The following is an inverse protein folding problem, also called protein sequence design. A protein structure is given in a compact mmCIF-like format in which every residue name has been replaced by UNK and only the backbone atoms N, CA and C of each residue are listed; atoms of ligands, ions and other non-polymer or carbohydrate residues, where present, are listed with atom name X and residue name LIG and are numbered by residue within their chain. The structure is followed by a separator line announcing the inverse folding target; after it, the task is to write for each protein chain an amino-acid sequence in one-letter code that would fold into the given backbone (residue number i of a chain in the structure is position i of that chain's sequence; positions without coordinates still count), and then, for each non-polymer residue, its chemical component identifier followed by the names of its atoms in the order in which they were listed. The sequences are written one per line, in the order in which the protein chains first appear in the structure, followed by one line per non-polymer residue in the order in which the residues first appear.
data_IF_561473963562
#
_entry.id   IF_561473963562
#
_cell.length_a   1.000
_cell.length_b   1.000
_cell.length_c   1.000
_cell.angle_alpha   90.00
_cell.angle_beta   90.00
_cell.angle_gamma   90.00
#
_symmetry.space_group_name_H-M   'P 1'
#
loop_
_entity.id
_entity.type
_entity.pdbx_description
1 polymer ?
#
# COMPACT_ATOMS: atom_id res chain seq x y z
N UNK A 1 17.51 9.71 14.53
CA UNK A 1 16.48 9.94 13.67
C UNK A 1 16.13 8.51 13.05
N UNK A 2 16.98 7.24 12.50
CA UNK A 2 16.27 5.90 12.01
C UNK A 2 15.32 5.68 13.02
N UNK A 3 15.74 5.60 14.00
CA UNK A 3 14.26 5.26 15.37
C UNK A 3 12.88 5.54 15.22
N UNK A 4 12.95 7.10 14.91
CA UNK A 4 11.82 8.33 14.64
C UNK A 4 11.10 7.50 13.56
N UNK A 5 11.75 7.49 12.37
CA UNK A 5 11.18 6.91 11.21
C UNK A 5 10.22 5.10 11.43
N UNK A 6 11.24 4.84 12.08
CA UNK A 6 10.73 3.38 12.42
C UNK A 6 9.30 3.14 12.69
N UNK A 7 9.19 4.08 13.99
CA UNK A 7 8.28 4.16 14.83
C UNK A 7 6.71 4.95 13.53
N UNK A 8 6.85 6.01 13.32
CA UNK A 8 5.55 6.77 12.25
C UNK A 8 5.45 5.53 11.35
N UNK A 9 6.68 4.99 10.49
CA UNK A 9 6.47 4.16 9.57
C UNK A 9 5.98 2.51 10.04
N UNK A 10 5.79 2.20 11.26
CA UNK A 10 4.61 1.21 11.57
C UNK A 10 3.56 1.58 11.89
N UNK A 11 3.32 3.05 12.21
CA UNK A 11 1.49 3.75 12.37
C UNK A 11 0.84 3.54 11.20
N UNK A 12 2.07 4.09 10.21
CA UNK A 12 1.16 4.62 8.80
C UNK A 12 0.73 3.46 8.31
N UNK A 13 1.66 2.78 8.40
CA UNK A 13 1.56 0.67 7.82
C UNK A 13 0.73 0.35 7.96
N UNK A 14 -0.16 0.08 9.52
CA UNK A 14 -1.24 -0.14 9.97
C UNK A 14 -2.35 0.47 9.45
N UNK A 15 -2.63 2.02 9.27
CA UNK A 15 -3.26 2.83 8.71
C UNK A 15 -3.79 2.70 7.51
N UNK A 16 -2.83 2.76 6.75
CA UNK A 16 -2.96 2.20 5.11
C UNK A 16 -2.59 0.83 4.55
N UNK A 17 -2.46 0.22 5.26
CA UNK A 17 -2.46 -1.62 4.95
C UNK A 17 -3.82 -2.02 4.89
N UNK A 18 -5.02 -1.30 5.81
CA UNK A 18 -6.43 -1.44 6.00
C UNK A 18 -7.06 -1.40 4.81
N UNK A 19 -7.22 0.17 4.51
CA UNK A 19 -7.70 0.32 3.36
C UNK A 19 -6.93 -0.30 1.80
N UNK A 20 -6.11 -0.24 1.62
CA UNK A 20 -4.80 -0.73 1.17
C UNK A 20 -5.21 -1.89 0.58
N UNK A 21 -5.38 -3.34 1.47
CA UNK A 21 -5.61 -4.65 1.59
C UNK A 21 -6.96 -4.74 0.91
N UNK A 22 -7.94 -4.01 1.47
CA UNK A 22 -9.57 -4.00 1.11
C UNK A 22 -9.30 -3.69 -0.81
N UNK A 23 -9.04 -2.30 -0.97
CA UNK A 23 -8.95 -2.22 -2.28
C UNK A 23 -7.84 -3.16 -3.13
N UNK A 24 -7.50 -4.23 -3.11
CA UNK A 24 -6.13 -4.90 -3.02
C UNK A 24 -7.26 -6.39 -3.74
N UNK A 25 -8.05 -6.75 -2.51
CA UNK A 25 -8.86 -7.90 -2.65
C UNK A 25 -10.31 -7.52 -3.64
N UNK A 26 -10.84 -6.36 -3.19
CA UNK A 26 -12.41 -5.57 -3.68
C UNK A 26 -11.87 -5.86 -5.50
N UNK A 27 -10.78 -5.01 -5.98
CA UNK A 27 -10.58 -5.28 -7.08
C UNK A 27 -9.91 -6.43 -7.82
N UNK A 28 -9.25 -7.62 -7.01
CA UNK A 28 -9.03 -8.91 -7.51
C UNK A 28 -10.67 -9.12 -7.65
N UNK A 29 -11.48 -9.21 -6.69
CA UNK A 29 -12.82 -10.02 -6.42
C UNK A 29 -13.37 -9.37 -7.59
N UNK A 30 -13.88 -8.48 -7.69
CA UNK A 30 -14.67 -7.55 -8.93
C UNK A 30 -13.66 -8.22 -10.13
N UNK A 31 -12.66 -7.93 -10.57
CA UNK A 31 -12.00 -8.79 -11.87
C UNK A 31 -12.56 -9.61 -12.42
N UNK A 32 -11.91 -10.82 -11.15
CA UNK A 32 -12.99 -12.70 -10.89
C UNK A 32 -14.22 -12.22 -10.93
N UNK A 33 -15.23 -11.91 -10.77
CA UNK A 33 -16.58 -11.16 -10.80
C UNK A 33 -17.21 -11.60 -12.20
N UNK A 34 -16.24 -10.46 -12.93
CA UNK A 34 -16.42 -9.91 -13.79
C UNK A 34 -16.09 -10.70 -15.42
N UNK A 35 -14.78 -11.07 -14.93
CA UNK A 35 -14.44 -11.69 -16.59
C UNK A 35 -14.16 -13.16 -16.49
N UNK A 36 -13.97 -13.83 -15.20
CA UNK A 36 -14.05 -15.50 -15.03
C UNK A 36 -15.30 -15.66 -14.67
N UNK A 37 -15.89 -16.63 -15.68
CA UNK A 37 -16.70 -17.78 -15.70
C UNK A 37 -17.32 -18.57 -14.26
N UNK A 38 -16.62 -17.80 -12.74
CA UNK A 38 -17.37 -17.90 -11.99
C UNK A 38 -18.08 -16.96 -10.69
N UNK A 39 -18.82 -17.59 -11.10
CA UNK A 39 -20.15 -17.07 -9.79
C UNK A 39 -19.79 -17.27 -8.86
N UNK A 40 -19.10 -16.01 -8.39
CA UNK A 40 -19.13 -15.97 -6.82
C UNK A 40 -19.73 -15.32 -6.10
N UNK A 41 -21.25 -15.05 -6.38
CA UNK A 41 -22.34 -14.44 -6.10
C UNK A 41 -22.47 -12.75 -5.27
N UNK A 42 -21.24 -12.43 -5.84
CA UNK A 42 -20.85 -10.91 -5.24
C UNK A 42 -20.78 -10.59 -6.62
N UNK A 43 -21.65 -9.00 -6.69
CA UNK A 43 -21.85 -8.16 -7.84
C UNK A 43 -20.76 -7.31 -8.09
N UNK A 44 -19.68 -7.39 -8.90
CA UNK A 44 -19.01 -6.76 -9.59
C UNK A 44 -18.89 -5.21 -8.66
N UNK A 45 -20.72 -4.67 -9.58
CA UNK A 45 -20.65 -3.22 -8.97
C UNK A 45 -20.58 -2.86 -6.97
N UNK A 46 -20.86 -3.80 -6.64
CA UNK A 46 -20.62 -3.79 -5.21
C UNK A 46 -19.24 -3.45 -4.60
N UNK A 47 -18.22 -4.97 -5.27
CA UNK A 47 -16.88 -4.67 -4.66
C UNK A 47 -16.43 -3.54 -5.04
N UNK A 48 -17.07 -3.06 -6.59
CA UNK A 48 -16.29 -1.69 -7.14
C UNK A 48 -16.74 -0.36 -6.65
N UNK A 49 -18.00 -0.59 -5.75
CA UNK A 49 -18.45 0.51 -4.65
C UNK A 49 -17.64 0.74 -3.21
N UNK A 50 -17.27 -0.56 -2.52
CA UNK A 50 -16.30 -0.70 -1.64
C UNK A 50 -14.88 -0.61 -1.74
N UNK A 51 -14.38 -1.11 -2.88
CA UNK A 51 -12.80 -0.90 -3.25
C UNK A 51 -12.72 0.80 -3.75
N UNK A 52 -13.78 1.65 -4.25
CA UNK A 52 -13.45 3.03 -4.58
C UNK A 52 -14.12 3.65 -2.70
N UNK A 53 -15.01 3.28 -2.11
CA UNK A 53 -15.24 3.81 -0.76
C UNK A 53 -16.52 4.75 -0.72
N UNK A 54 -16.98 4.49 -2.06
CA UNK A 54 -18.40 5.24 -2.68
C UNK A 54 -19.51 4.42 -0.99
N UNK A 55 -19.43 3.42 -0.59
CA UNK A 55 -20.64 2.83 0.38
C UNK A 55 -20.16 3.87 1.95
N UNK A 56 -19.09 4.65 1.72
CA UNK A 56 -19.01 5.59 2.87
C UNK A 56 -18.76 7.23 2.11
N UNK A 57 -19.24 7.20 0.94
CA UNK A 57 -19.32 8.64 0.56
C UNK A 57 -17.77 9.14 0.65
N UNK A 58 -16.69 8.60 0.43
CA UNK A 58 -15.09 8.80 0.80
C UNK A 58 -14.85 8.53 -1.06
N UNK A 59 -15.87 8.14 -2.16
CA UNK A 59 -15.37 8.36 -3.54
C UNK A 59 -13.96 9.18 -4.19
N UNK A 60 -14.01 10.38 -3.64
CA UNK A 60 -13.01 11.55 -4.29
C UNK A 60 -11.58 11.27 -3.11
N UNK A 61 -12.16 10.48 -1.81
CA UNK A 61 -10.56 11.10 -0.67
C UNK A 61 -10.18 9.44 -0.66
N UNK A 62 -11.05 8.89 -0.95
CA UNK A 62 -10.61 7.73 -0.44
C UNK A 62 -9.52 6.82 -0.93
N UNK A 63 -9.37 6.91 -2.30
CA UNK A 63 -8.17 6.55 -3.77
C UNK A 63 -7.36 7.23 -3.22
N UNK A 64 -7.14 8.50 -2.86
CA UNK A 64 -6.48 9.48 -3.01
C UNK A 64 -4.83 9.31 -1.46
N UNK A 65 -5.75 8.90 -1.04
CA UNK A 65 -5.44 8.79 0.62
C UNK A 65 -4.89 7.40 0.28
N UNK A 66 -5.55 6.41 -0.37
CA UNK A 66 -4.55 5.04 -0.85
C UNK A 66 -3.18 5.50 -1.35
N UNK A 67 -3.23 5.88 -2.45
CA UNK A 67 -2.34 6.27 -3.13
C UNK A 67 -0.91 6.89 -2.73
N UNK A 68 -1.28 7.88 -1.95
CA UNK A 68 -0.53 8.69 -0.93
C UNK A 68 0.02 7.83 -0.04
N UNK A 69 -0.38 6.97 0.71
CA UNK A 69 -0.46 6.07 1.52
C UNK A 69 0.91 5.43 1.27
N UNK A 70 0.47 4.76 -0.04
CA UNK A 70 1.57 3.66 -0.72
C UNK A 70 2.83 4.56 -0.79
N UNK A 71 2.83 5.41 -1.50
CA UNK A 71 3.71 6.26 -2.11
C UNK A 71 4.74 6.51 -1.03
N UNK A 72 3.92 6.91 0.43
CA UNK A 72 4.46 7.45 1.84
C UNK A 72 5.24 6.08 2.53
N UNK A 73 4.67 4.70 2.14
CA UNK A 73 4.84 3.82 2.92
C UNK A 73 6.91 3.03 2.09
N UNK A 74 6.35 3.47 0.89
CA UNK A 74 7.10 3.21 -0.45
C UNK A 74 8.45 3.72 -0.15
N UNK A 75 8.75 5.01 0.11
CA UNK A 75 9.88 6.12 0.13
C UNK A 75 10.30 5.96 2.04
N UNK A 76 9.59 5.34 2.92
CA UNK A 76 10.08 5.65 4.40
C UNK A 76 10.27 4.18 4.16
N UNK A 77 10.12 2.91 4.15
CA UNK A 77 10.16 1.46 3.86
C UNK A 77 11.90 1.50 2.96
N UNK A 78 11.94 2.00 1.52
CA UNK A 78 13.54 2.39 0.86
C UNK A 78 14.51 2.79 1.44
N UNK A 79 13.78 3.78 2.14
CA UNK A 79 14.76 4.61 3.14
C UNK A 79 15.50 3.90 4.43
N UNK A 80 14.30 2.71 4.63
CA UNK A 80 14.72 2.14 5.97
C UNK A 80 15.92 0.88 5.55
N UNK A 81 15.51 0.56 4.49
CA UNK A 81 16.36 -0.76 3.89
C UNK A 81 17.18 -0.75 3.69
N UNK A 82 18.05 0.47 3.31
CA UNK A 82 19.32 1.21 2.84
C UNK A 82 19.65 0.79 1.78
N UNK A 83 18.73 0.47 0.92
CA UNK A 83 18.67 0.79 -0.55
C UNK A 83 19.38 2.14 -1.42
N UNK A 84 19.20 3.05 -0.31
CA UNK A 84 20.43 4.64 -0.68
C UNK A 84 21.42 4.23 0.15
N UNK A 85 22.10 3.30 1.15
CA UNK A 85 23.14 3.08 1.66
C UNK A 85 24.43 2.49 0.99
N UNK A 86 25.25 3.91 0.72
CA UNK A 86 26.54 3.82 -0.15
C UNK A 86 27.28 3.02 0.81
N UNK A 87 27.59 1.80 -0.20
CA UNK A 87 29.12 1.11 0.41
C UNK A 87 30.43 2.01 0.89
N UNK A 88 30.78 1.91 1.79
CA UNK A 88 31.82 2.56 2.52
C UNK A 88 32.78 1.14 2.07
N UNK A 89 33.29 1.66 0.96
CA UNK A 89 34.62 0.89 0.58
C UNK A 89 35.39 1.07 1.45
N UNK A 90 35.61 0.06 2.52
CA UNK A 90 36.99 0.55 3.71
C UNK A 90 37.85 0.19 2.75
N UNK A 91 38.61 0.97 2.07
CA UNK A 91 39.99 0.78 1.20
C UNK A 91 41.40 0.32 2.69
N UNK A 92 41.19 -1.02 3.03
CA UNK A 92 42.22 -1.31 3.78
C UNK A 92 43.43 -1.03 2.37
N UNK A 93 44.25 0.57 3.53
CA UNK A 93 45.00 0.53 2.62
C UNK A 93 46.29 -0.01 3.61
N UNK A 94 47.32 -0.93 3.34
CA UNK A 94 48.77 -1.27 3.42
C UNK A 94 49.49 -0.39 4.63
N UNK A 95 49.67 -1.13 5.76
CA UNK A 95 51.24 -1.06 6.23
C UNK A 95 51.77 -1.58 7.10
#
# INVERSE_FOLDING_TARGET
MKRLFRKYHRWLALIVLLPLSLTVITGMLATISQEWPINIGLGANFLLKLHTGEIFGLQAIYPILNGMGVIGLLVTGASMTGLFGRKTTSSTKSS
#
